data_IF_069434716170
#
_entry.id   IF_069434716170
#
_cell.length_a   1.000
_cell.length_b   1.000
_cell.length_c   1.000
_cell.angle_alpha   90.00
_cell.angle_beta   90.00
_cell.angle_gamma   90.00
#
_symmetry.space_group_name_H-M   'P 1'
#
loop_
_entity.id
_entity.type
_entity.pdbx_description
1 polymer ?
#
# COMPACT_ATOMS: atom_id res chain seq x y z
N UNK A 1 28.42 5.55 -8.98
CA UNK A 1 27.78 6.32 -8.02
C UNK A 1 28.09 6.27 -6.48
N UNK A 2 28.92 7.20 -6.19
CA UNK A 2 29.44 7.56 -4.19
C UNK A 2 28.36 6.92 -3.62
N UNK A 3 28.39 6.51 -2.79
CA UNK A 3 27.74 6.25 -1.08
C UNK A 3 26.68 7.58 -0.94
N UNK A 4 27.15 8.96 -1.21
CA UNK A 4 26.52 9.52 -0.56
C UNK A 4 25.53 10.33 -1.56
N UNK A 5 26.04 10.25 -2.62
CA UNK A 5 25.22 10.16 -3.76
C UNK A 5 23.74 9.18 -3.65
N UNK A 6 23.98 8.08 -3.60
CA UNK A 6 23.01 7.35 -3.25
C UNK A 6 22.32 7.39 -2.24
N UNK A 7 22.32 8.16 -1.26
CA UNK A 7 21.92 8.60 0.56
C UNK A 7 21.12 9.51 -0.17
N UNK A 8 21.71 10.29 -0.69
CA UNK A 8 20.32 11.72 -0.89
C UNK A 8 19.77 11.44 -2.14
N UNK A 9 19.80 10.39 -3.53
CA UNK A 9 18.40 9.84 -3.94
C UNK A 9 17.66 8.85 -3.32
N UNK A 10 18.28 8.58 -2.77
CA UNK A 10 17.03 7.37 -1.85
C UNK A 10 16.39 8.44 -0.78
N UNK A 11 16.60 8.94 -0.23
CA UNK A 11 16.35 10.29 1.00
C UNK A 11 15.06 11.41 -0.01
N UNK A 12 15.45 11.55 -1.56
CA UNK A 12 15.02 12.13 -2.26
C UNK A 12 13.27 11.26 -3.04
N UNK A 13 13.61 10.14 -3.09
CA UNK A 13 12.88 8.73 -3.04
C UNK A 13 11.47 9.10 -2.62
N UNK A 14 12.16 8.62 -1.40
CA UNK A 14 11.20 8.60 0.13
C UNK A 14 10.37 9.92 0.59
N UNK A 15 11.20 11.02 0.21
CA UNK A 15 10.32 12.25 0.04
C UNK A 15 9.26 12.12 -0.69
N UNK A 16 9.54 11.70 -1.97
CA UNK A 16 8.30 11.72 -3.13
C UNK A 16 7.45 10.45 -2.81
N UNK A 17 7.52 9.45 -1.97
CA UNK A 17 6.97 8.38 -1.38
C UNK A 17 5.52 8.57 -0.82
N UNK A 18 6.68 9.91 0.07
CA UNK A 18 5.53 10.30 1.87
C UNK A 18 4.73 11.61 0.88
N UNK A 19 4.95 12.56 0.44
CA UNK A 19 4.32 13.17 -0.68
C UNK A 19 3.07 13.03 -1.17
N UNK A 20 3.31 11.94 -1.72
CA UNK A 20 2.52 10.95 -2.61
C UNK A 20 1.20 10.46 -1.94
N UNK A 21 1.56 10.08 -0.82
CA UNK A 21 0.53 9.89 -0.07
C UNK A 21 0.00 10.94 1.29
N UNK A 22 0.14 12.02 0.98
CA UNK A 22 -0.35 13.73 1.68
C UNK A 22 0.25 13.57 3.10
N UNK A 23 1.73 12.62 3.67
CA UNK A 23 2.28 12.70 5.18
C UNK A 23 2.80 14.36 4.87
N UNK A 24 3.04 15.64 4.22
CA UNK A 24 3.63 17.09 4.65
C UNK A 24 5.48 16.29 4.55
N UNK A 25 5.78 15.55 3.87
CA UNK A 25 7.58 15.21 3.98
C UNK A 25 8.41 16.67 4.52
N UNK A 26 9.11 17.03 5.14
CA UNK A 26 10.27 17.91 5.06
C UNK A 26 11.38 17.43 4.81
N UNK A 27 11.98 17.49 4.10
CA UNK A 27 13.87 16.96 3.98
C UNK A 27 14.60 17.55 5.29
N UNK A 28 15.96 17.23 4.76
CA UNK A 28 16.92 17.53 6.18
C UNK A 28 16.52 19.11 7.06
N UNK A 29 16.49 18.87 7.88
CA UNK A 29 16.34 20.48 8.99
C UNK A 29 17.74 20.05 9.86
N UNK A 30 18.32 21.06 10.58
CA UNK A 30 19.25 21.20 11.95
C UNK A 30 18.87 22.01 13.18
N UNK A 31 17.75 21.67 13.62
CA UNK A 31 17.72 21.78 15.09
C UNK A 31 18.39 21.85 16.12
N UNK A 32 18.75 23.26 16.61
CA UNK A 32 20.61 23.25 17.66
C UNK A 32 21.52 23.21 16.93
N UNK A 33 21.55 22.70 16.03
CA UNK A 33 22.79 22.27 15.30
C UNK A 33 22.88 20.90 15.09
N UNK A 34 22.05 19.80 15.11
CA UNK A 34 22.18 18.23 15.25
C UNK A 34 21.02 18.08 13.52
N UNK A 35 21.67 17.47 12.99
CA UNK A 35 20.90 17.35 11.70
C UNK A 35 19.87 15.96 11.91
N UNK A 36 19.19 16.47 11.27
CA UNK A 36 17.89 15.26 11.03
C UNK A 36 17.22 15.08 9.33
N UNK A 37 17.96 13.70 8.98
CA UNK A 37 16.79 13.71 7.49
C UNK A 37 15.92 14.19 6.98
N UNK A 38 15.00 13.87 7.78
CA UNK A 38 13.94 14.75 7.84
C UNK A 38 12.35 14.34 8.39
N UNK A 39 11.37 14.56 8.37
CA UNK A 39 10.15 14.68 9.10
C UNK A 39 8.81 14.42 8.42
N UNK A 40 7.92 13.98 8.58
CA UNK A 40 6.45 13.65 8.16
C UNK A 40 5.35 13.10 9.10
N UNK A 41 3.71 14.06 8.70
CA UNK A 41 3.20 13.60 9.43
C UNK A 41 2.15 11.93 8.73
N UNK A 42 1.87 11.58 9.63
CA UNK A 42 0.87 9.75 10.09
C UNK A 42 0.13 10.60 10.45
N UNK A 43 -1.43 10.26 10.15
CA UNK A 43 -2.44 10.15 11.16
C UNK A 43 -2.83 11.26 11.94
N UNK A 44 -2.51 12.39 11.82
CA UNK A 44 -2.26 13.50 12.86
C UNK A 44 -0.99 13.92 13.51
N UNK A 45 -0.02 12.78 13.87
CA UNK A 45 1.10 12.96 14.50
C UNK A 45 2.55 12.51 13.65
N UNK A 46 3.45 13.69 14.04
CA UNK A 46 4.78 14.16 13.34
C UNK A 46 5.65 12.99 13.99
N UNK A 47 6.48 12.30 12.86
CA UNK A 47 7.27 11.35 12.72
C UNK A 47 8.64 11.98 12.52
N UNK A 48 9.79 11.95 13.14
CA UNK A 48 11.47 12.03 12.43
C UNK A 48 11.97 10.56 11.44
N UNK A 49 12.27 11.10 10.95
CA UNK A 49 12.76 10.34 10.13
C UNK A 49 14.40 10.53 9.89
N UNK A 50 15.53 9.52 9.71
CA UNK A 50 16.70 9.18 9.59
C UNK A 50 16.47 7.82 8.58
N UNK A 51 17.60 8.36 7.53
CA UNK A 51 17.61 6.97 6.65
C UNK A 51 19.18 7.00 6.05
N UNK A 52 19.43 5.44 6.12
CA UNK A 52 20.91 5.07 6.18
C UNK A 52 20.71 4.16 4.95
N UNK A 53 21.96 4.30 3.78
CA UNK A 53 22.13 3.22 2.80
C UNK A 53 23.62 3.04 2.78
N UNK A 54 24.38 2.28 4.10
CA UNK A 54 25.64 1.98 3.92
C UNK A 54 26.38 0.63 3.26
N UNK A 55 27.34 0.47 3.35
CA UNK A 55 28.06 -0.75 2.99
C UNK A 55 27.93 -2.10 4.05
N UNK A 56 27.91 -1.47 5.15
CA UNK A 56 28.20 -2.07 6.77
C UNK A 56 26.78 -2.44 7.14
N UNK A 57 26.71 -3.37 8.02
CA UNK A 57 25.65 -3.55 8.65
C UNK A 57 25.57 -2.44 10.01
N UNK A 58 24.21 -1.76 10.20
CA UNK A 58 24.06 -0.37 10.98
C UNK A 58 24.54 -1.00 12.58
N UNK A 59 25.33 -0.34 13.01
CA UNK A 59 25.68 -0.64 14.16
C UNK A 59 24.70 0.04 15.47
N UNK A 60 24.29 -0.41 16.53
CA UNK A 60 23.52 0.26 17.61
C UNK A 60 23.69 1.07 17.69
N UNK A 61 25.07 1.85 18.08
CA UNK A 61 25.21 3.04 18.19
C UNK A 61 24.64 3.75 17.62
N UNK A 62 24.75 3.95 16.03
CA UNK A 62 24.06 4.94 15.08
C UNK A 62 22.35 4.66 15.46
N UNK A 63 21.52 3.87 15.98
CA UNK A 63 19.78 3.90 16.27
C UNK A 63 20.30 5.00 17.58
N UNK A 64 21.06 4.53 18.46
CA UNK A 64 21.15 5.53 19.73
C UNK A 64 21.19 6.55 19.69
N UNK A 65 21.73 7.12 18.89
CA UNK A 65 22.11 8.21 18.26
C UNK A 65 21.02 9.29 17.87
N UNK A 66 20.23 8.12 17.02
CA UNK A 66 19.16 8.48 16.50
C UNK A 66 18.00 8.71 17.47
N UNK A 67 17.95 7.76 18.26
CA UNK A 67 16.68 7.86 19.77
C UNK A 67 17.15 9.08 20.26
N UNK A 68 18.59 9.56 20.63
CA UNK A 68 18.70 10.75 21.81
C UNK A 68 18.34 12.31 20.53
N UNK A 69 17.82 12.42 19.47
CA UNK A 69 17.68 13.04 18.41
C UNK A 69 15.90 12.94 19.16
N UNK A 70 15.49 11.81 19.09
CA UNK A 70 13.99 11.81 19.47
C UNK A 70 13.76 11.79 20.57
N UNK A 71 14.41 11.32 22.27
CA UNK A 71 13.93 12.03 23.31
C UNK A 71 13.99 13.50 23.56
N UNK A 72 14.55 14.14 23.05
CA UNK A 72 14.72 15.77 22.93
C UNK A 72 13.79 16.48 22.45
N UNK A 73 12.47 15.53 21.53
CA UNK A 73 11.34 16.29 21.05
C UNK A 73 10.01 16.24 21.85
N UNK A 74 9.16 16.62 21.75
CA UNK A 74 7.61 16.11 22.17
C UNK A 74 7.78 15.17 23.03
N UNK A 75 6.69 14.58 24.25
CA UNK A 75 6.75 13.83 24.47
C UNK A 75 5.32 12.80 23.94
N UNK A 76 6.25 11.36 22.87
CA UNK A 76 5.55 11.01 22.21
C UNK A 76 5.63 10.60 20.76
N UNK A 77 6.74 11.56 20.79
CA UNK A 77 7.32 11.71 18.98
C UNK A 77 7.83 10.55 18.71
N UNK A 78 7.42 9.55 18.06
CA UNK A 78 8.56 8.47 17.17
C UNK A 78 9.49 8.74 16.15
N UNK A 79 10.07 8.31 15.99
CA UNK A 79 11.73 7.90 15.26
C UNK A 79 11.44 6.92 14.01
N UNK A 80 11.26 6.87 13.07
CA UNK A 80 12.02 6.27 11.72
C UNK A 80 13.25 5.78 11.39
N UNK A 81 13.72 4.96 11.73
CA UNK A 81 15.07 4.83 11.23
C UNK A 81 14.95 3.75 10.29
N UNK A 82 15.29 3.88 9.30
CA UNK A 82 15.07 3.69 7.41
C UNK A 82 16.50 2.60 6.94
N UNK A 83 16.48 1.70 7.07
CA UNK A 83 17.94 1.07 6.79
C UNK A 83 17.90 0.41 5.45
N UNK A 84 18.48 0.54 4.44
CA UNK A 84 19.31 -0.59 3.20
C UNK A 84 19.98 -0.98 3.29
N UNK A 85 20.44 -1.23 4.06
CA UNK A 85 21.09 -2.51 4.79
C UNK A 85 21.13 -3.24 6.17
N UNK A 86 21.53 -4.28 6.17
CA UNK A 86 21.39 -4.88 7.89
C UNK A 86 21.40 -4.57 8.56
N UNK A 87 20.78 -5.10 10.26
CA UNK A 87 21.00 -4.44 11.06
C UNK A 87 21.87 -5.17 11.81
N UNK A 88 22.94 -4.89 12.73
CA UNK A 88 23.54 -5.88 13.17
C UNK A 88 22.86 -6.79 14.46
N UNK A 89 23.53 -7.79 14.93
CA UNK A 89 22.77 -9.03 15.93
C UNK A 89 22.00 -7.89 16.95
N UNK A 90 23.13 -6.87 17.70
CA UNK A 90 22.88 -6.36 19.00
C UNK A 90 22.14 -5.26 18.99
N UNK A 91 21.72 -4.73 17.81
CA UNK A 91 21.18 -3.61 17.49
C UNK A 91 20.08 -3.19 17.87
N UNK A 92 19.04 -4.39 17.17
CA UNK A 92 17.58 -4.76 17.72
C UNK A 92 17.48 -4.83 19.49
N UNK A 93 18.22 -5.89 19.80
CA UNK A 93 17.98 -6.49 21.67
C UNK A 93 18.24 -4.85 22.17
N UNK A 94 18.91 -4.10 21.86
CA UNK A 94 19.52 -2.83 22.49
C UNK A 94 18.13 -1.64 22.55
N UNK A 95 16.98 -2.03 21.87
CA UNK A 95 15.82 -1.38 21.79
C UNK A 95 15.53 -1.55 22.48
N UNK A 96 14.98 -3.01 22.57
CA UNK A 96 13.99 -3.55 23.90
C UNK A 96 14.06 -3.68 25.05
N UNK A 97 15.42 -3.50 25.74
CA UNK A 97 15.21 -4.02 26.64
C UNK A 97 15.32 -2.32 27.80
N UNK A 98 14.40 -2.44 28.66
CA UNK A 98 14.20 -1.61 30.02
C UNK A 98 14.30 0.13 29.24
N UNK A 99 13.68 0.61 28.26
CA UNK A 99 13.75 2.03 27.95
C UNK A 99 12.29 2.19 26.89
N UNK A 100 12.22 3.67 26.76
CA UNK A 100 11.00 3.76 25.91
C UNK A 100 11.18 3.74 24.86
N UNK A 101 10.35 2.91 24.19
CA UNK A 101 10.50 2.17 22.64
C UNK A 101 9.54 3.52 21.82
N UNK A 102 10.49 4.09 21.16
CA UNK A 102 10.27 5.71 20.44
C UNK A 102 11.18 5.67 19.44
N UNK A 103 11.39 4.55 19.06
CA UNK A 103 12.42 4.44 17.50
C UNK A 103 11.71 3.09 16.55
N UNK A 104 10.85 3.29 15.55
CA UNK A 104 10.83 2.13 15.13
C UNK A 104 11.84 2.20 13.84
N UNK A 105 12.53 0.46 13.36
CA UNK A 105 13.40 0.14 12.58
C UNK A 105 12.54 -1.04 11.05
N UNK A 106 12.79 0.08 10.33
CA UNK A 106 12.46 -0.44 9.15
C UNK A 106 13.42 -0.69 7.84
N UNK A 107 13.64 -1.73 7.49
CA UNK A 107 14.87 -2.96 6.48
C UNK A 107 14.79 -2.39 5.23
N UNK A 108 15.22 -2.91 4.48
CA UNK A 108 15.13 -3.10 2.81
C UNK A 108 13.49 -3.54 2.50
N UNK A 109 13.18 -4.75 3.00
CA UNK A 109 11.89 -5.27 2.48
C UNK A 109 10.72 -4.26 2.98
N UNK A 110 10.75 -3.80 4.04
CA UNK A 110 9.69 -2.85 4.58
C UNK A 110 9.85 -1.83 3.15
N UNK A 111 10.69 -1.06 2.88
CA UNK A 111 10.60 -0.23 2.29
C UNK A 111 10.63 -0.43 0.73
N UNK A 112 10.77 -1.56 0.04
CA UNK A 112 10.12 -2.31 -0.92
C UNK A 112 8.64 -3.19 -0.30
N UNK A 113 7.61 -2.99 0.36
CA UNK A 113 6.67 -3.15 0.52
C UNK A 113 5.80 -1.75 0.38
N UNK A 114 6.22 -0.53 0.99
CA UNK A 114 6.14 0.51 1.24
C UNK A 114 5.63 1.20 -0.11
N UNK A 115 7.27 0.79 -1.00
CA UNK A 115 6.84 0.80 -2.26
C UNK A 115 5.35 0.69 -3.22
N UNK A 116 5.34 -0.23 -3.06
CA UNK A 116 4.42 -1.42 -3.22
C UNK A 116 2.75 -1.20 -2.83
N UNK A 117 3.00 -0.71 -1.47
CA UNK A 117 1.31 -1.57 -0.40
C UNK A 117 1.53 -0.02 -0.09
N UNK A 118 2.12 1.51 -0.08
CA UNK A 118 1.90 2.46 0.34
C UNK A 118 2.80 2.45 1.94
N UNK A 119 3.45 3.52 1.67
CA UNK A 119 4.19 3.57 3.41
C UNK A 119 3.70 3.46 4.76
N UNK A 120 2.47 4.61 4.39
CA UNK A 120 1.43 4.51 5.68
C UNK A 120 0.95 3.18 5.91
N UNK A 121 0.43 2.39 5.35
CA UNK A 121 0.21 1.10 5.44
C UNK A 121 1.15 -0.05 6.46
N UNK A 122 2.71 -0.11 5.47
CA UNK A 122 3.77 -0.32 6.78
C UNK A 122 4.01 0.15 8.05
N UNK A 123 3.70 1.45 8.06
CA UNK A 123 4.15 2.18 9.32
C UNK A 123 2.83 1.89 10.06
N UNK A 124 1.61 1.88 9.90
CA UNK A 124 0.23 1.40 10.68
C UNK A 124 1.14 0.08 11.25
N UNK A 125 0.91 -0.87 10.64
CA UNK A 125 1.23 -2.19 10.96
C UNK A 125 2.51 -2.61 11.85
N UNK A 126 3.76 -1.51 11.62
CA UNK A 126 4.97 -1.34 12.53
C UNK A 126 4.77 -0.95 14.13
N UNK A 127 3.86 0.27 13.66
CA UNK A 127 3.48 0.85 14.70
C UNK A 127 2.21 0.05 15.71
N UNK A 128 1.60 -0.78 15.02
CA UNK A 128 0.29 -1.86 15.78
C UNK A 128 0.96 -2.69 16.76
N UNK A 129 2.10 -3.17 15.83
CA UNK A 129 2.98 -4.16 16.62
C UNK A 129 3.74 -3.84 17.92
N UNK A 130 4.59 -2.49 17.78
CA UNK A 130 5.12 -1.80 18.35
C UNK A 130 4.40 -1.93 20.18
N UNK A 131 3.10 -1.37 19.91
CA UNK A 131 2.14 -0.59 20.37
C UNK A 131 1.52 -1.64 21.17
N UNK A 132 1.12 -3.04 20.68
CA UNK A 132 0.93 -4.22 21.80
C UNK A 132 1.64 -5.56 21.98
N UNK A 133 2.93 -5.22 21.25
CA UNK A 133 4.10 -6.64 21.48
C UNK A 133 5.18 -5.89 22.19
N UNK A 134 5.59 -4.42 21.95
CA UNK A 134 6.79 -3.74 22.21
C UNK A 134 7.59 -4.32 21.57
N UNK A 135 7.33 -4.86 20.14
CA UNK A 135 8.29 -5.03 19.03
C UNK A 135 8.49 -3.81 17.66
N UNK A 136 9.80 -3.18 18.06
CA UNK A 136 10.23 -2.42 17.32
C UNK A 136 10.74 -2.68 16.05
N UNK A 137 11.42 -4.14 16.00
CA UNK A 137 11.77 -4.32 14.42
C UNK A 137 11.28 -5.47 14.00
N UNK A 138 9.98 -5.67 13.44
CA UNK A 138 9.24 -6.77 12.91
C UNK A 138 8.83 -6.30 10.98
N UNK A 139 9.58 -7.54 10.47
CA UNK A 139 9.74 -7.41 8.82
C UNK A 139 8.45 -7.14 8.38
N UNK A 140 7.76 -6.10 7.58
CA UNK A 140 6.80 -5.97 6.82
C UNK A 140 6.43 -7.21 6.09
N UNK A 141 5.49 -8.28 6.39
CA UNK A 141 5.00 -9.65 5.84
C UNK A 141 3.90 -8.86 5.66
N UNK A 142 4.03 -8.64 4.07
CA UNK A 142 2.31 -8.36 3.38
C UNK A 142 1.48 -9.21 4.12
N UNK A 143 0.92 -9.50 5.40
CA UNK A 143 0.05 -9.69 6.08
C UNK A 143 -0.92 -8.51 5.84
N UNK A 144 -2.15 -8.58 4.83
CA UNK A 144 -3.25 -7.91 5.08
C UNK A 144 -3.88 -8.17 6.77
N UNK A 145 -3.51 -7.03 7.13
CA UNK A 145 -4.95 -6.92 8.46
C UNK A 145 -6.18 -6.73 8.24
N UNK A 146 -6.75 -8.06 8.06
CA UNK A 146 -7.99 -8.09 8.11
C UNK A 146 -8.89 -7.04 8.07
N UNK A 147 -9.41 -6.48 7.11
CA UNK A 147 -9.98 -5.33 7.28
C UNK A 147 -11.71 -5.44 7.11
N UNK A 148 -12.09 -6.13 8.14
CA UNK A 148 -13.54 -6.44 8.72
C UNK A 148 -14.56 -4.98 7.80
N UNK A 149 -14.11 -3.99 7.26
CA UNK A 149 -15.21 -2.31 7.21
C UNK A 149 -15.40 -2.86 5.22
N UNK A 150 -16.65 -2.80 4.86
CA UNK A 150 -16.67 -2.83 3.56
C UNK A 150 -15.91 -2.31 2.16
N UNK A 151 -15.73 -3.45 1.63
CA UNK A 151 -14.92 -2.88 0.77
C UNK A 151 -16.53 -2.00 -0.68
N UNK A 152 -16.22 -0.61 -0.60
CA UNK A 152 -16.98 0.11 -1.32
C UNK A 152 -16.21 -0.09 -3.74
N UNK A 153 -16.46 -0.44 -4.28
CA UNK A 153 -16.54 -0.77 -5.71
C UNK A 153 -16.91 0.11 -6.42
N UNK A 154 -16.61 0.76 -7.14
CA UNK A 154 -16.98 1.60 -8.33
C UNK A 154 -16.13 0.91 -9.31
N UNK A 155 -17.44 1.04 -10.48
CA UNK A 155 -17.61 -0.13 -11.51
C UNK A 155 -18.21 0.47 -12.76
N UNK A 156 -17.58 0.42 -14.08
CA UNK A 156 -18.22 1.14 -15.02
C UNK A 156 -19.69 0.24 -15.65
N UNK A 157 -19.49 -1.33 -15.15
CA UNK A 157 -20.57 -1.93 -15.59
C UNK A 157 -21.50 -2.90 -15.08
N UNK A 158 -22.24 -4.01 -15.15
CA UNK A 158 -22.66 -5.00 -15.02
C UNK A 158 -21.50 -6.04 -15.05
N UNK A 159 -20.80 -6.34 -16.25
CA UNK A 159 -19.89 -7.43 -16.34
C UNK A 159 -18.82 -7.36 -15.72
N UNK A 160 -18.52 -6.14 -15.12
CA UNK A 160 -17.18 -5.43 -14.07
C UNK A 160 -17.67 -5.81 -13.02
N UNK A 161 -19.03 -5.74 -12.30
CA UNK A 161 -19.78 -6.09 -10.74
C UNK A 161 -19.90 -7.33 -10.71
N UNK A 162 -19.82 -8.64 -11.76
CA UNK A 162 -20.26 -10.03 -11.80
C UNK A 162 -18.70 -10.82 -11.93
N UNK A 163 -17.53 -10.13 -12.90
CA UNK A 163 -16.40 -10.26 -12.51
C UNK A 163 -16.04 -10.33 -10.82
N UNK A 164 -16.24 -8.98 -10.53
CA UNK A 164 -15.47 -9.18 -8.98
C UNK A 164 -15.77 -9.81 -8.13
N UNK A 165 -17.50 -10.37 -8.22
CA UNK A 165 -18.31 -10.94 -7.55
C UNK A 165 -17.87 -12.35 -7.75
N UNK A 166 -18.05 -12.60 -9.03
CA UNK A 166 -16.89 -13.84 -9.13
C UNK A 166 -15.91 -14.57 -8.49
N UNK A 167 -15.06 -13.50 -8.50
CA UNK A 167 -13.86 -13.42 -8.22
C UNK A 167 -14.20 -13.61 -6.51
N UNK A 168 -14.76 -12.89 -5.85
CA UNK A 168 -14.95 -13.06 -4.09
C UNK A 168 -15.70 -15.00 -3.58
N UNK A 169 -16.47 -14.61 -4.72
CA UNK A 169 -17.36 -16.49 -4.72
C UNK A 169 -16.41 -17.67 -5.08
N UNK A 170 -15.43 -17.60 -5.95
CA UNK A 170 -13.65 -18.21 -5.76
C UNK A 170 -13.22 -18.10 -4.38
N UNK A 171 -12.64 -17.23 -3.99
CA UNK A 171 -12.08 -16.85 -2.84
C UNK A 171 -13.09 -17.81 -1.93
N UNK A 172 -14.47 -17.49 -1.71
CA UNK A 172 -15.07 -17.83 -0.81
C UNK A 172 -15.16 -19.19 -0.51
N UNK A 173 -15.11 -19.94 -2.10
CA UNK A 173 -14.99 -21.52 -1.88
C UNK A 173 -14.08 -22.03 -1.56
N UNK A 174 -12.87 -21.37 -1.75
CA UNK A 174 -11.68 -21.81 -1.06
C UNK A 174 -11.04 -21.78 0.16
N UNK A 175 -12.47 -21.04 1.41
CA UNK A 175 -12.46 -20.78 2.31
C UNK A 175 -11.78 -19.41 2.63
N UNK A 176 -11.12 -18.77 2.07
CA UNK A 176 -10.93 -17.67 2.11
C UNK A 176 -12.02 -16.10 2.33
N UNK A 177 -11.53 -15.90 3.46
CA UNK A 177 -12.78 -14.53 3.73
C UNK A 177 -12.87 -13.43 2.96
N UNK A 178 -14.14 -13.10 2.79
CA UNK A 178 -13.80 -11.83 1.92
C UNK A 178 -14.74 -10.70 2.29
N UNK A 179 -14.16 -9.48 2.13
CA UNK A 179 -14.87 -8.69 2.47
C UNK A 179 -16.17 -8.44 2.16
N UNK A 180 -16.99 -7.78 2.66
CA UNK A 180 -18.56 -6.85 2.24
C UNK A 180 -18.68 -6.09 1.49
N UNK A 181 -19.12 -6.67 -0.06
CA UNK A 181 -18.56 -5.59 -0.91
C UNK A 181 -19.97 -4.63 -1.18
N UNK A 182 -19.86 -3.66 -1.59
CA UNK A 182 -20.33 -2.23 -1.99
C UNK A 182 -20.57 -2.02 -2.90
N UNK A 183 -21.14 -2.33 -3.92
CA UNK A 183 -20.94 -1.99 -5.88
C UNK A 183 -21.51 -0.72 -6.30
N UNK A 184 -20.80 0.27 -6.68
CA UNK A 184 -21.53 1.65 -7.38
C UNK A 184 -21.44 1.57 -8.80
N UNK A 185 -22.36 1.79 -9.85
CA UNK A 185 -22.03 1.53 -11.02
C UNK A 185 -22.12 3.25 -11.29
N UNK A 186 -20.98 3.61 -12.19
CA UNK A 186 -20.97 4.96 -12.70
C UNK A 186 -21.56 5.28 -14.03
N UNK A 187 -22.12 4.47 -14.68
CA UNK A 187 -23.15 4.65 -16.08
C UNK A 187 -22.39 4.86 -16.87
N UNK A 188 -20.87 4.24 -17.28
CA UNK A 188 -19.83 4.65 -18.14
C UNK A 188 -18.14 5.00 -17.87
N UNK A 189 -17.43 4.81 -18.36
CA UNK A 189 -15.99 5.22 -18.18
C UNK A 189 -15.67 6.58 -17.04
N UNK A 190 -16.63 7.69 -17.69
CA UNK A 190 -16.24 9.25 -17.69
C UNK A 190 -17.13 9.11 -16.37
N UNK A 191 -17.29 8.54 -15.64
CA UNK A 191 -18.39 8.65 -14.24
C UNK A 191 -17.71 8.04 -13.05
N UNK A 192 -16.43 7.20 -13.02
CA UNK A 192 -15.61 6.68 -12.20
C UNK A 192 -15.03 7.25 -11.53
N UNK A 193 -14.58 8.10 -11.92
CA UNK A 193 -13.53 9.04 -10.81
C UNK A 193 -14.38 10.10 -9.96
N UNK A 194 -15.34 10.62 -10.33
CA UNK A 194 -16.44 11.31 -9.41
C UNK A 194 -17.20 10.66 -8.46
N UNK A 195 -17.95 9.31 -8.72
CA UNK A 195 -18.39 8.55 -8.13
C UNK A 195 -17.43 8.09 -6.95
N UNK A 196 -16.14 7.92 -7.46
CA UNK A 196 -15.15 6.86 -6.48
C UNK A 196 -14.80 8.29 -5.53
N UNK A 197 -14.78 9.70 -5.68
CA UNK A 197 -14.22 10.58 -5.36
C UNK A 197 -15.71 10.65 -3.48
N UNK A 198 -16.80 11.01 -4.49
CA UNK A 198 -18.08 10.95 -3.68
C UNK A 198 -18.00 10.17 -2.55
N UNK A 199 -18.26 8.47 -3.21
CA UNK A 199 -18.11 7.46 -2.09
C UNK A 199 -16.45 7.65 -0.94
N UNK A 200 -15.48 8.18 -1.40
CA UNK A 200 -14.48 8.64 -0.21
C UNK A 200 -15.20 9.23 0.62
N UNK A 201 -15.59 10.46 -0.03
CA UNK A 201 -15.85 11.71 1.01
C UNK A 201 -17.06 10.98 2.36
N UNK A 202 -17.38 9.73 1.78
CA UNK A 202 -18.65 9.26 3.03
C UNK A 202 -18.01 8.44 4.29
N UNK A 203 -16.71 7.91 4.07
CA UNK A 203 -15.80 7.86 5.36
C UNK A 203 -16.29 6.53 5.71
N UNK A 204 -17.57 5.61 4.76
CA UNK A 204 -17.32 4.38 5.34
C UNK A 204 -16.58 2.89 5.38
N UNK A 205 -15.75 3.62 4.59
CA UNK A 205 -14.72 2.31 4.17
C UNK A 205 -13.67 2.46 2.87
N UNK A 206 -12.92 1.77 2.63
CA UNK A 206 -12.07 1.64 1.60
C UNK A 206 -12.85 1.55 0.16
N UNK A 207 -12.48 2.88 -0.95
CA UNK A 207 -13.10 2.40 -2.28
C UNK A 207 -12.05 2.24 -3.01
N UNK A 208 -12.26 1.43 -3.91
CA UNK A 208 -11.53 1.20 -5.28
C UNK A 208 -12.40 1.32 -6.49
N UNK A 209 -11.70 2.24 -7.56
CA UNK A 209 -12.02 1.91 -8.86
C UNK A 209 -11.72 0.44 -9.78
N UNK A 210 -12.72 0.14 -10.62
CA UNK A 210 -12.51 -1.19 -11.17
C UNK A 210 -12.94 -1.41 -11.93
N UNK A 211 -12.59 -1.49 -13.46
CA UNK A 211 -12.90 -1.47 -14.78
C UNK A 211 -11.80 -2.06 -15.75
N UNK A 212 -12.31 -2.60 -17.08
CA UNK A 212 -11.91 -3.12 -17.55
C UNK A 212 -10.91 -2.21 -18.59
N UNK A 213 -9.73 -1.73 -18.94
CA UNK A 213 -9.19 -1.14 -19.39
C UNK A 213 -8.26 -1.60 -20.43
N UNK A 214 -7.98 -1.49 -21.76
CA UNK A 214 -6.95 -2.39 -22.79
C UNK A 214 -6.20 -1.52 -22.76
N UNK A 215 -4.87 -2.57 -22.41
CA UNK A 215 -3.21 -2.34 -22.08
C UNK A 215 -2.78 -1.54 -23.34
N UNK A 216 -3.26 -1.41 -24.40
CA UNK A 216 -2.98 -0.94 -25.62
C UNK A 216 -2.85 0.50 -25.98
N UNK A 217 -4.27 1.15 -25.30
CA UNK A 217 -4.40 2.40 -25.46
C UNK A 217 -5.20 3.03 -24.52
N UNK A 218 -4.58 3.74 -23.21
CA UNK A 218 -5.06 4.63 -22.82
C UNK A 218 -4.30 4.52 -21.38
N UNK A 219 -3.73 5.97 -21.37
CA UNK A 219 -3.44 6.26 -19.66
C UNK A 219 -4.89 6.31 -19.33
N UNK A 220 -4.50 5.79 -17.77
CA UNK A 220 -5.97 5.98 -16.94
C UNK A 220 -6.34 7.88 -17.04
N UNK A 221 -7.35 7.60 -17.43
CA UNK A 221 -7.84 9.28 -17.25
C UNK A 221 -7.58 10.11 -16.35
N UNK A 222 -7.47 11.34 -16.82
CA UNK A 222 -7.02 12.57 -15.53
C UNK A 222 -7.86 12.30 -14.60
N UNK A 223 -8.92 12.08 -14.46
CA UNK A 223 -9.55 12.29 -13.58
C UNK A 223 -9.64 11.02 -12.77
N UNK A 224 -9.10 10.18 -12.43
CA UNK A 224 -8.66 8.57 -12.55
C UNK A 224 -7.76 8.72 -11.70
N UNK A 225 -6.97 9.44 -12.40
CA UNK A 225 -5.29 9.73 -12.00
C UNK A 225 -5.37 10.43 -10.83
N UNK A 226 -6.12 11.63 -10.88
CA UNK A 226 -6.26 12.52 -9.44
C UNK A 226 -6.62 11.75 -8.28
N UNK A 227 -7.63 10.83 -8.22
CA UNK A 227 -8.44 10.43 -7.31
C UNK A 227 -8.04 9.27 -6.82
N UNK A 228 -7.22 8.78 -7.57
CA UNK A 228 -5.88 7.60 -6.93
C UNK A 228 -5.00 7.61 -5.69
N UNK A 229 -4.64 9.11 -5.58
CA UNK A 229 -4.40 9.40 -3.85
C UNK A 229 -5.18 9.25 -2.62
N UNK A 230 -6.41 9.55 -2.89
CA UNK A 230 -7.53 9.51 -2.04
C UNK A 230 -8.55 8.13 -1.64
N UNK A 231 -8.44 7.19 -2.76
CA UNK A 231 -9.01 5.55 -2.81
C UNK A 231 -7.70 4.63 -2.46
N UNK A 232 -8.34 3.71 -1.57
CA UNK A 232 -7.00 2.59 -1.45
C UNK A 232 -6.61 1.83 -2.84
N UNK A 233 -7.07 1.83 -3.65
CA UNK A 233 -6.69 1.77 -5.29
C UNK A 233 -7.64 1.71 -6.35
N UNK A 234 -6.92 2.07 -7.45
CA UNK A 234 -7.56 2.05 -8.74
C UNK A 234 -7.00 0.24 -9.49
N UNK A 235 -7.58 -0.37 -10.04
CA UNK A 235 -7.31 -2.05 -10.91
C UNK A 235 -8.07 -1.52 -11.77
N UNK A 236 -7.24 -0.60 -12.95
CA UNK A 236 -7.95 -1.25 -14.22
C UNK A 236 -6.81 -2.69 -14.87
N UNK A 237 -8.08 -3.55 -14.91
CA UNK A 237 -7.77 -4.75 -14.65
C UNK A 237 -8.05 -4.88 -16.81
N UNK A 238 -7.45 -5.21 -17.27
CA UNK A 238 -8.00 -5.50 -18.87
C UNK A 238 -8.33 -7.11 -18.76
N UNK A 239 -9.50 -7.46 -17.73
CA UNK A 239 -9.66 -8.97 -17.34
C UNK A 239 -10.26 -9.68 -18.51
N UNK A 240 -10.92 -8.90 -19.19
CA UNK A 240 -11.72 -9.85 -20.62
C UNK A 240 -9.99 -9.92 -21.58
N UNK A 241 -9.30 -9.72 -21.58
CA UNK A 241 -7.84 -9.98 -22.61
C UNK A 241 -7.11 -10.47 -21.71
N UNK A 242 -6.50 -10.35 -20.44
CA UNK A 242 -5.15 -10.43 -19.79
C UNK A 242 -6.07 -11.45 -18.72
N UNK A 243 -6.74 -11.44 -18.23
CA UNK A 243 -7.30 -12.34 -17.05
C UNK A 243 -7.88 -13.28 -17.58
N UNK A 244 -8.94 -13.22 -18.47
CA UNK A 244 -9.72 -14.43 -19.21
C UNK A 244 -9.20 -14.87 -20.24
N UNK A 245 -8.41 -14.41 -21.09
CA UNK A 245 -7.48 -14.33 -22.08
C UNK A 245 -8.70 -14.47 -23.52
N UNK A 246 -9.51 -13.01 -23.49
CA UNK A 246 -10.46 -12.88 -24.63
C UNK A 246 -9.31 -12.41 -25.72
N UNK A 247 -9.71 -12.12 -27.13
CA UNK A 247 -9.03 -11.66 -28.26
C UNK A 247 -8.95 -10.37 -27.90
N UNK A 248 -10.77 -9.66 -27.16
CA UNK A 248 -10.67 -8.59 -27.27
C UNK A 248 -11.88 -8.02 -26.26
N UNK A 249 -11.84 -6.98 -25.65
CA UNK A 249 -13.15 -6.57 -25.12
C UNK A 249 -14.43 -7.16 -25.62
N UNK A 250 -14.91 -6.69 -27.06
CA UNK A 250 -16.09 -6.88 -27.70
C UNK A 250 -16.20 -8.23 -27.81
N UNK A 251 -15.10 -9.46 -28.18
CA UNK A 251 -15.43 -10.76 -27.55
C UNK A 251 -15.65 -11.44 -26.65
N UNK A 252 -14.60 -10.52 -25.19
CA UNK A 252 -15.48 -10.95 -24.14
C UNK A 252 -16.74 -10.77 -23.83
N UNK A 253 -17.28 -9.64 -24.29
CA UNK A 253 -19.17 -9.31 -23.96
C UNK A 253 -19.62 -10.51 -24.81
N UNK A 254 -19.45 -11.03 -25.68
CA UNK A 254 -20.38 -11.98 -26.79
C UNK A 254 -19.94 -13.28 -26.37
N UNK A 255 -18.77 -13.57 -26.06
CA UNK A 255 -18.49 -14.95 -26.10
C UNK A 255 -19.37 -15.83 -24.68
N UNK A 256 -19.30 -15.34 -23.84
CA UNK A 256 -20.13 -15.74 -22.48
C UNK A 256 -21.70 -14.70 -22.50
N UNK A 257 -22.60 -15.59 -22.51
CA UNK A 257 -23.93 -14.92 -22.09
C UNK A 257 -23.77 -14.68 -20.60
N UNK A 258 -24.44 -13.40 -20.54
CA UNK A 258 -24.51 -12.62 -19.07
C UNK A 258 -24.91 -13.30 -17.87
N UNK A 259 -25.77 -14.42 -17.55
CA UNK A 259 -26.25 -15.32 -16.67
C UNK A 259 -25.42 -16.48 -16.50
N UNK A 260 -24.02 -16.78 -17.03
CA UNK A 260 -23.12 -17.73 -17.31
C UNK A 260 -21.96 -17.24 -16.67
N UNK A 261 -21.92 -15.76 -16.78
CA UNK A 261 -20.51 -15.11 -16.65
C UNK A 261 -20.16 -14.72 -15.36
N UNK A 262 -20.94 -14.82 -14.30
CA UNK A 262 -20.66 -14.93 -12.76
C UNK A 262 -20.21 -16.12 -12.73
N UNK A 263 -20.05 -17.52 -12.82
CA UNK A 263 -20.36 -18.78 -12.96
C UNK A 263 -18.77 -19.41 -13.66
N UNK A 264 -18.81 -19.03 -14.59
CA UNK A 264 -17.01 -18.90 -15.34
C UNK A 264 -16.25 -18.29 -14.19
N UNK A 265 -16.55 -16.99 -13.74
CA UNK A 265 -15.67 -16.02 -13.10
C UNK A 265 -14.91 -16.91 -12.25
N UNK A 266 -15.99 -17.51 -11.17
CA UNK A 266 -15.93 -18.33 -9.92
C UNK A 266 -15.23 -19.56 -10.59
N UNK A 267 -15.08 -19.97 -11.49
CA UNK A 267 -14.14 -21.18 -11.92
C UNK A 267 -12.33 -21.17 -12.26
N UNK A 268 -12.39 -20.11 -12.15
CA UNK A 268 -10.94 -19.20 -13.05
C UNK A 268 -9.75 -19.65 -12.05
N UNK A 269 -8.74 -19.80 -12.45
CA UNK A 269 -7.40 -20.21 -11.73
C UNK A 269 -7.17 -19.08 -10.84
N UNK A 270 -7.14 -18.69 -9.97
CA UNK A 270 -7.05 -17.05 -8.86
C UNK A 270 -5.36 -17.12 -8.93
N UNK A 271 -4.79 -18.46 -8.68
CA UNK A 271 -3.62 -18.95 -8.20
C UNK A 271 -2.41 -18.44 -9.65
N UNK A 272 -2.87 -19.28 -10.49
CA UNK A 272 -2.21 -18.68 -11.43
C UNK A 272 -1.62 -17.37 -12.07
N UNK A 273 -3.50 -16.59 -12.31
CA UNK A 273 -3.70 -15.30 -12.90
C UNK A 273 -2.72 -14.42 -11.86
N UNK A 274 -2.83 -14.58 -10.32
CA UNK A 274 -2.29 -13.78 -10.03
C UNK A 274 -0.62 -14.04 -9.13
N UNK A 275 -0.16 -15.03 -9.88
CA UNK A 275 1.62 -14.99 -9.76
C UNK A 275 2.02 -14.31 -11.22
N UNK A 276 0.77 -14.58 -12.43
CA UNK A 276 1.43 -13.21 -13.50
C UNK A 276 1.09 -12.21 -13.66
N UNK A 277 0.04 -11.49 -12.71
CA UNK A 277 -0.43 -10.20 -12.85
C UNK A 277 -0.77 -9.53 -11.62
N UNK A 278 0.00 -8.64 -11.18
CA UNK A 278 0.20 -7.55 -10.07
C UNK A 278 -0.91 -7.14 -10.00
N UNK A 279 -1.41 -6.09 -10.84
CA UNK A 279 -3.00 -6.02 -10.81
C UNK A 279 -4.33 -6.73 -10.27
N UNK A 280 -4.17 -8.37 -10.67
CA UNK A 280 -4.89 -8.89 -10.38
C UNK A 280 -4.90 -9.56 -9.10
N UNK A 281 -3.48 -9.74 -8.48
CA UNK A 281 -2.79 -9.95 -7.36
C UNK A 281 -3.29 -9.12 -6.18
N UNK A 282 -3.52 -7.77 -6.77
CA UNK A 282 -4.00 -6.81 -5.55
C UNK A 282 -5.51 -6.43 -5.70
N UNK A 283 -6.13 -6.69 -6.83
CA UNK A 283 -7.68 -7.23 -6.97
C UNK A 283 -8.29 -8.51 -5.96
N UNK A 284 -7.42 -9.73 -5.64
CA UNK A 284 -7.37 -10.55 -4.50
C UNK A 284 -7.17 -10.36 -3.04
N UNK A 285 -6.00 -9.27 -2.96
CA UNK A 285 -5.59 -9.07 -1.84
C UNK A 285 -6.90 -8.04 -1.58
N UNK A 286 -7.38 -7.00 -2.26
CA UNK A 286 -8.46 -6.02 -2.09
C UNK A 286 -9.75 -6.54 -1.50
N UNK A 287 -9.85 -7.98 -2.09
CA UNK A 287 -11.32 -8.30 -1.74
C UNK A 287 -11.23 -9.61 -0.53
N UNK A 288 -9.82 -10.09 -0.43
CA UNK A 288 -9.86 -10.95 0.58
C UNK A 288 -9.82 -9.70 2.29
N UNK A 289 -10.34 -10.62 3.04
CA UNK A 289 -10.37 -10.13 4.34
C UNK A 289 -9.03 -10.95 5.13
#
# INVERSE_FOLDING_TARGET
>A
MTPQARGRKFEGWLNRLLASEGMFPRTSFRPAGEEIDGSFMHEGRFHLLEAKWWKDQVPASAIYQFKGKVDGKLVGTIGIFISMSEYGPDAVDALRVGKDLNVLLFDRDDVFAAATHGFGNVLRHKLRLAAELGEVFVPYIATVEPSDKPLTVVVEGMRDELFIRGIAQNLLSRGIKTRKLTVIHSQGSVGLANVALAASESRVGPVVIFTDLSSAAEQLPDDVMYVAGRTEGVIAGPWSEKWLGFASKREAKSAIRMDKFLAHVAEIDIEEIAERDGHFRKLVRLLSD
#
